data_IF_313380157430
#
_entry.id   IF_313380157430
#
_cell.length_a   1.000
_cell.length_b   1.000
_cell.length_c   1.000
_cell.angle_alpha   90.00
_cell.angle_beta   90.00
_cell.angle_gamma   90.00
#
_symmetry.space_group_name_H-M   'P 1'
#
loop_
_entity.id
_entity.type
_entity.pdbx_description
1 polymer ?
#
# COMPACT_ATOMS: atom_id res chain seq x y z
N UNK A 1 17.28 12.05 9.64
CA UNK A 1 15.65 12.02 9.05
C UNK A 1 15.37 10.89 9.43
N UNK A 2 14.12 10.12 10.23
CA UNK A 2 13.58 8.79 10.46
C UNK A 2 12.68 8.39 9.70
N UNK A 3 12.56 7.12 9.01
CA UNK A 3 11.47 6.79 8.17
C UNK A 3 10.51 5.17 9.32
N UNK A 4 9.25 5.32 9.18
CA UNK A 4 8.52 3.90 9.50
C UNK A 4 8.27 3.26 7.84
N UNK A 5 8.95 2.14 8.03
CA UNK A 5 8.46 1.30 6.83
C UNK A 5 7.23 0.09 7.45
N UNK A 6 6.02 0.13 6.50
CA UNK A 6 5.17 -0.86 6.55
C UNK A 6 4.52 -1.59 5.56
N UNK A 7 3.74 -2.72 5.88
CA UNK A 7 3.06 -2.94 4.26
C UNK A 7 1.88 -4.20 5.10
N UNK A 8 1.26 -4.94 3.73
CA UNK A 8 -0.21 -5.79 4.86
C UNK A 8 0.72 -7.28 3.88
N UNK A 9 1.55 -7.40 3.31
CA UNK A 9 1.97 -8.83 3.18
C UNK A 9 2.79 -9.41 4.22
N UNK A 10 3.22 -8.75 5.24
CA UNK A 10 3.59 -9.42 6.50
C UNK A 10 5.51 -8.80 6.42
N UNK A 11 5.75 -9.01 8.10
CA UNK A 11 7.00 -8.22 8.38
C UNK A 11 8.43 -8.88 7.47
N UNK A 12 7.69 -10.53 7.42
CA UNK A 12 9.11 -11.36 6.05
C UNK A 12 8.70 -11.14 4.98
N UNK A 13 7.87 -10.37 4.52
CA UNK A 13 7.82 -10.17 3.04
C UNK A 13 9.20 -9.69 2.04
N UNK A 14 9.55 -10.05 1.17
CA UNK A 14 10.28 -9.26 0.40
C UNK A 14 10.19 -8.01 0.16
N UNK A 15 9.18 -7.48 -0.38
CA UNK A 15 8.83 -5.71 -0.93
C UNK A 15 9.40 -5.34 0.30
N UNK A 16 8.55 -5.60 1.25
CA UNK A 16 9.16 -5.19 2.60
C UNK A 16 10.55 -4.76 3.12
N UNK A 17 10.88 -5.75 2.80
CA UNK A 17 12.88 -5.71 2.92
C UNK A 17 13.70 -4.65 1.94
N UNK A 18 12.75 -5.03 0.79
CA UNK A 18 13.47 -3.90 0.14
C UNK A 18 12.86 -2.78 -0.31
N UNK A 19 12.00 -2.47 0.33
CA UNK A 19 11.77 -0.99 0.85
C UNK A 19 12.44 -0.48 1.68
N UNK A 20 13.08 -1.13 2.77
CA UNK A 20 13.55 -0.90 4.35
C UNK A 20 15.41 -0.56 3.30
N UNK A 21 15.57 -1.62 2.69
CA UNK A 21 17.20 -1.21 2.05
C UNK A 21 17.43 -0.12 1.08
N UNK A 22 16.43 0.32 0.64
CA UNK A 22 16.12 1.14 -0.25
C UNK A 22 16.31 2.79 0.62
N UNK A 23 15.28 2.79 1.88
CA UNK A 23 15.24 3.62 2.80
C UNK A 23 16.11 3.91 3.22
N UNK A 24 17.14 2.86 4.06
CA UNK A 24 18.01 2.75 5.06
C UNK A 24 19.45 3.49 4.18
N UNK A 25 18.94 3.79 2.45
CA UNK A 25 20.59 4.72 1.75
C UNK A 25 20.13 6.11 2.26
N UNK A 26 19.40 6.44 2.77
CA UNK A 26 18.76 7.94 2.87
C UNK A 26 17.85 8.29 4.55
N UNK A 27 17.90 7.51 5.20
CA UNK A 27 16.90 7.52 6.30
C UNK A 27 17.62 6.12 7.38
N UNK A 28 17.35 6.79 8.45
CA UNK A 28 17.03 5.71 9.66
C UNK A 28 15.86 5.21 9.91
N UNK A 29 15.81 3.91 9.27
CA UNK A 29 14.61 3.16 9.27
C UNK A 29 13.95 2.31 10.38
N UNK A 30 12.99 1.92 10.53
CA UNK A 30 12.44 1.02 11.43
C UNK A 30 11.44 0.37 10.60
N UNK A 31 11.60 -0.80 10.69
CA UNK A 31 10.37 -1.87 9.76
C UNK A 31 9.25 -2.44 10.88
N UNK A 32 8.08 -2.04 10.53
CA UNK A 32 7.22 -2.74 11.77
C UNK A 32 5.94 -2.87 10.57
N UNK A 33 5.74 -3.98 10.72
CA UNK A 33 4.65 -4.49 9.78
C UNK A 33 3.75 -5.79 10.29
N UNK A 34 2.25 -6.30 10.08
CA UNK A 34 1.78 -7.17 10.30
C UNK A 34 2.52 -8.83 10.54
N UNK A 35 2.18 -9.98 11.27
CA UNK A 35 3.14 -11.09 11.69
C UNK A 35 2.57 -12.28 10.31
N UNK A 36 1.31 -11.65 9.91
CA UNK A 36 0.45 -12.53 8.91
C UNK A 36 0.32 -11.71 8.17
N UNK A 37 -0.27 -11.87 6.83
CA UNK A 37 -0.37 -11.16 5.63
C UNK A 37 -1.89 -10.33 6.01
N UNK A 38 -2.51 -9.22 5.39
CA UNK A 38 -3.56 -8.89 5.69
C UNK A 38 -4.43 -8.24 4.55
N UNK A 39 -3.93 -8.94 3.50
CA UNK A 39 -5.12 -8.49 2.27
C UNK A 39 -6.75 -8.41 2.22
N UNK A 40 -6.90 -7.10 2.07
CA UNK A 40 -8.31 -6.79 2.24
C UNK A 40 -8.51 -6.11 3.34
N UNK A 41 -7.59 -6.02 4.63
CA UNK A 41 -7.95 -5.45 5.63
C UNK A 41 -8.34 -4.15 5.75
N UNK A 42 -7.81 -2.78 4.52
CA UNK A 42 -8.32 -1.86 4.63
C UNK A 42 -7.58 -0.88 5.70
N UNK A 43 -8.64 0.40 5.99
CA UNK A 43 -8.34 0.78 7.32
C UNK A 43 -8.62 0.90 8.34
N UNK A 44 -8.47 -0.96 8.90
CA UNK A 44 -9.00 -0.87 10.07
C UNK A 44 -8.09 -1.05 10.95
N UNK A 45 -8.76 -0.83 12.33
CA UNK A 45 -8.29 -0.97 13.50
C UNK A 45 -8.36 -2.05 14.85
N UNK A 46 -7.41 -2.61 14.93
CA UNK A 46 -7.58 -4.09 16.61
C UNK A 46 -8.00 -3.39 17.52
N UNK A 47 -9.66 -3.19 17.85
CA UNK A 47 -10.39 -2.69 19.08
C UNK A 47 -10.40 -3.30 20.04
N UNK A 48 -10.98 -4.94 19.78
CA UNK A 48 -11.24 -6.11 20.83
C UNK A 48 -10.44 -6.75 21.70
N UNK A 49 -9.43 -7.10 20.91
CA UNK A 49 -7.96 -8.03 20.84
C UNK A 49 -6.81 -7.33 21.23
N UNK A 50 -5.89 -7.54 22.20
CA UNK A 50 -4.55 -6.88 22.57
C UNK A 50 -3.60 -7.11 21.43
N UNK A 51 -3.44 -6.03 21.38
CA UNK A 51 -1.70 -6.38 20.02
C UNK A 51 -0.63 -6.99 21.25
N UNK A 52 0.18 -7.78 19.90
CA UNK A 52 1.22 -7.87 20.90
C UNK A 52 2.42 -7.85 19.73
N UNK A 53 3.48 -7.66 19.97
CA UNK A 53 4.86 -7.15 19.42
C UNK A 53 5.50 -8.34 19.27
N UNK A 54 6.24 -8.73 18.32
CA UNK A 54 7.50 -9.57 18.03
C UNK A 54 8.82 -8.92 17.71
N UNK A 55 9.79 -9.30 17.87
CA UNK A 55 11.16 -9.06 17.30
C UNK A 55 11.35 -10.21 16.51
N UNK A 56 11.58 -9.51 14.81
CA UNK A 56 12.26 -10.20 14.00
C UNK A 56 12.87 -10.36 13.30
N UNK A 57 14.28 -10.80 13.16
CA UNK A 57 15.78 -10.92 12.31
C UNK A 57 15.31 -10.58 11.01
N UNK A 58 15.64 -9.20 10.28
CA UNK A 58 15.51 -9.47 8.64
C UNK A 58 16.76 -10.03 8.16
N UNK A 59 16.27 -10.04 6.70
CA UNK A 59 18.04 -10.60 6.28
C UNK A 59 18.73 -9.79 6.10
N UNK A 60 19.06 -8.72 6.41
CA UNK A 60 20.55 -8.01 6.73
C UNK A 60 20.51 -8.31 7.88
N UNK A 61 20.09 -9.11 9.12
CA UNK A 61 20.47 -9.40 10.47
C UNK A 61 19.79 -8.08 11.74
N UNK A 62 19.47 -6.94 11.18
CA UNK A 62 18.74 -5.79 11.49
C UNK A 62 17.53 -6.55 11.94
N UNK A 63 16.97 -5.83 12.99
CA UNK A 63 15.28 -6.03 14.20
C UNK A 63 14.43 -5.37 13.74
N UNK A 64 13.48 -6.04 13.00
CA UNK A 64 12.32 -5.43 12.66
C UNK A 64 11.00 -5.79 13.40
N UNK A 65 9.94 -5.02 13.73
CA UNK A 65 8.99 -5.39 14.47
C UNK A 65 7.48 -6.07 13.94
N UNK A 66 6.88 -7.15 15.03
CA UNK A 66 5.88 -8.03 13.74
C UNK A 66 4.59 -7.29 14.72
N UNK A 67 3.72 -7.01 13.86
CA UNK A 67 2.43 -6.85 15.14
C UNK A 67 1.68 -7.40 14.65
N UNK A 68 0.93 -8.22 16.19
CA UNK A 68 -0.59 -9.25 15.69
C UNK A 68 -1.53 -8.50 14.87
N UNK A 69 -1.46 -7.67 14.43
CA UNK A 69 -2.60 -6.59 13.91
C UNK A 69 -2.78 -6.12 12.40
N UNK A 70 -3.34 -5.31 11.95
CA UNK A 70 -3.79 -4.80 10.74
C UNK A 70 -2.34 -3.65 10.34
N UNK A 71 -1.95 -3.49 8.90
CA UNK A 71 -1.21 -2.42 8.99
C UNK A 71 -1.16 -1.23 9.70
N UNK A 72 -2.43 -0.68 9.55
CA UNK A 72 -3.40 0.24 10.48
C UNK A 72 -2.46 0.41 11.57
N UNK A 73 -2.47 -0.63 12.75
CA UNK A 73 -2.01 -1.42 13.76
C UNK A 73 -0.53 -0.85 13.56
N UNK A 74 0.17 -1.32 12.42
CA UNK A 74 1.76 -1.30 12.57
C UNK A 74 2.28 0.17 12.84
N UNK A 75 1.38 1.20 11.91
CA UNK A 75 1.74 2.39 12.32
C UNK A 75 1.11 3.11 13.54
N UNK A 76 0.34 2.95 14.50
CA UNK A 76 0.30 3.33 15.79
C UNK A 76 0.90 2.93 16.40
N UNK A 77 1.19 1.73 16.57
CA UNK A 77 2.52 1.01 17.51
C UNK A 77 3.85 1.19 17.02
N UNK A 78 4.29 1.43 15.63
CA UNK A 78 5.49 2.49 15.62
C UNK A 78 5.26 3.55 16.07
N UNK A 79 4.63 4.38 16.05
CA UNK A 79 4.47 5.84 16.44
C UNK A 79 4.45 5.96 17.90
N UNK A 80 3.40 5.29 18.34
CA UNK A 80 3.59 5.52 20.09
C UNK A 80 4.52 4.17 20.58
N UNK A 81 4.64 4.20 20.71
CA UNK A 81 5.23 2.36 21.41
C UNK A 81 6.89 1.88 21.04
N UNK A 82 7.12 2.29 19.26
CA UNK A 82 8.59 2.06 19.01
C UNK A 82 9.18 2.79 18.41
N UNK A 83 9.19 4.63 18.83
CA UNK A 83 9.74 5.45 17.91
C UNK A 83 9.73 6.21 19.37
N UNK A 84 10.48 6.89 19.68
CA UNK A 84 10.73 7.97 20.82
C UNK A 84 10.15 9.28 19.75
N UNK A 85 10.08 9.51 18.66
CA UNK A 85 9.87 11.07 17.87
C UNK A 85 8.58 10.34 16.63
N UNK A 86 8.30 11.01 16.25
CA UNK A 86 7.55 10.80 14.80
C UNK A 86 8.65 10.41 13.41
N UNK A 87 8.53 10.07 12.18
CA UNK A 87 9.48 9.67 11.29
C UNK A 87 8.95 10.93 10.55
N UNK A 88 10.13 11.17 9.66
CA UNK A 88 9.67 12.10 8.67
C UNK A 88 8.60 11.65 7.48
N UNK A 89 8.98 11.04 7.22
CA UNK A 89 8.12 10.10 5.87
C UNK A 89 7.58 8.29 6.70
N UNK A 90 6.65 7.71 6.27
CA UNK A 90 6.15 6.70 6.06
C UNK A 90 6.19 6.12 4.96
N UNK A 91 6.44 4.54 4.61
CA UNK A 91 6.38 4.34 3.33
C UNK A 91 6.18 2.74 3.57
N UNK A 92 4.53 2.85 3.02
CA UNK A 92 4.17 1.31 3.02
C UNK A 92 4.10 0.51 1.61
N UNK A 93 4.73 -0.72 2.01
CA UNK A 93 4.89 -1.47 0.22
C UNK A 93 6.50 -2.22 0.70
N UNK A 94 7.00 -2.40 -0.20
CA UNK A 94 6.42 -2.66 -1.75
C UNK A 94 4.94 -4.11 -1.56
N UNK A 95 4.34 -3.57 -1.92
CA UNK A 95 3.27 -4.16 -2.30
C UNK A 95 3.48 -5.31 -3.02
N UNK A 96 3.30 -6.61 -3.15
CA UNK A 96 3.11 -7.19 -4.05
C UNK A 96 1.32 -7.56 -4.76
N UNK A 97 0.89 -6.60 -5.74
CA UNK A 97 -0.17 -6.72 -6.71
C UNK A 97 -0.25 -4.92 -6.42
N UNK A 98 -0.66 -4.56 -7.58
CA UNK A 98 -1.23 -3.44 -7.85
C UNK A 98 -2.69 -2.77 -6.62
N UNK A 99 -2.47 -1.61 -6.92
CA UNK A 99 -3.52 -0.57 -5.45
C UNK A 99 -3.83 0.18 -6.62
N UNK A 100 -5.06 0.47 -7.35
CA UNK A 100 -5.52 1.07 -8.34
C UNK A 100 -6.96 1.75 -7.54
N UNK A 101 -7.41 2.61 -8.82
CA UNK A 101 -9.07 2.46 -8.32
C UNK A 101 -9.29 3.22 -7.03
N UNK A 102 -10.15 3.91 -7.13
CA UNK A 102 -10.96 4.31 -5.89
C UNK A 102 -11.69 3.08 -5.03
N UNK A 103 -12.07 2.19 -5.68
CA UNK A 103 -12.50 0.58 -4.76
C UNK A 103 -11.41 0.03 -4.02
N UNK A 104 -9.85 0.36 -4.52
CA UNK A 104 -9.17 -0.30 -3.34
C UNK A 104 -8.59 0.82 -3.08
N UNK A 105 -8.87 2.15 -2.49
CA UNK A 105 -8.74 3.02 -1.57
C UNK A 105 -9.01 2.50 -0.19
N UNK A 106 -9.91 2.18 0.00
CA UNK A 106 -10.55 1.72 1.47
C UNK A 106 -10.71 0.25 1.24
N UNK A 107 -10.70 -0.49 0.71
CA UNK A 107 -10.18 -2.13 1.13
C UNK A 107 -8.71 -2.64 1.45
N UNK A 108 -7.24 -1.63 0.81
CA UNK A 108 -6.32 -2.16 0.46
C UNK A 108 -5.75 -1.90 1.62
N UNK A 109 -4.71 -2.72 2.22
CA UNK A 109 -3.91 -2.37 4.00
C UNK A 109 -2.84 -1.50 3.39
N UNK A 110 -2.14 -1.86 2.65
CA UNK A 110 -1.15 -0.80 1.73
C UNK A 110 -1.74 0.77 1.77
N UNK A 111 -2.70 0.95 1.47
CA UNK A 111 -3.31 2.54 1.67
C UNK A 111 -3.81 2.33 2.73
N UNK A 112 -4.37 1.73 3.42
CA UNK A 112 -5.00 1.69 5.21
C UNK A 112 -4.16 2.53 5.78
N UNK A 113 -2.32 1.93 5.92
CA UNK A 113 -1.58 2.66 7.02
C UNK A 113 -0.76 4.22 6.15
N UNK A 114 -1.14 4.45 4.95
CA UNK A 114 -0.64 5.92 4.60
C UNK A 114 -1.79 6.18 4.97
N UNK A 115 -3.01 6.11 4.92
CA UNK A 115 -4.65 6.56 5.35
C UNK A 115 -4.17 7.40 6.82
N UNK A 116 -3.52 6.48 7.79
CA UNK A 116 -3.32 6.56 9.59
C UNK A 116 -2.04 7.63 9.45
N UNK A 117 -1.16 7.24 8.80
CA UNK A 117 0.30 8.48 8.65
C UNK A 117 -0.31 9.85 8.33
N UNK A 118 -1.10 9.75 7.35
CA UNK A 118 -1.55 10.94 7.11
C UNK A 118 -2.78 11.96 8.15
N UNK A 119 -3.37 11.26 9.16
CA UNK A 119 -3.61 11.13 10.46
C UNK A 119 -3.35 12.10 10.83
N UNK A 120 -2.14 11.41 11.14
CA UNK A 120 -0.65 12.37 12.37
C UNK A 120 -0.16 13.46 11.26
N UNK A 121 -0.52 13.76 10.21
CA UNK A 121 0.58 15.03 9.69
C UNK A 121 1.90 14.12 8.45
N UNK A 122 1.92 13.66 8.73
CA UNK A 122 3.02 12.31 8.23
C UNK A 122 2.94 11.65 6.79
N UNK A 123 4.21 12.92 6.09
CA UNK A 123 4.26 12.61 4.55
C UNK A 123 3.95 11.20 4.54
N UNK A 124 3.09 10.61 3.18
CA UNK A 124 3.41 8.97 3.28
C UNK A 124 3.32 8.40 1.40
N UNK A 125 4.01 7.75 1.46
CA UNK A 125 4.22 6.79 0.33
C UNK A 125 3.94 4.95 0.04
N UNK A 126 2.64 4.97 -0.43
CA UNK A 126 2.07 3.57 -0.81
C UNK A 126 2.99 3.24 -2.41
N UNK A 127 3.65 1.86 -2.02
CA UNK A 127 4.21 1.59 -2.82
C UNK A 127 3.90 0.12 -3.32
N UNK A 128 3.51 0.00 -4.66
CA UNK A 128 3.10 -1.57 -5.29
C UNK A 128 3.39 -1.84 -6.50
N UNK A 129 3.69 -3.11 -6.42
CA UNK A 129 4.50 -3.83 -7.84
C UNK A 129 3.44 -4.85 -8.39
N UNK A 130 2.31 -4.47 -9.96
CA UNK A 130 1.94 -5.47 -10.27
C UNK A 130 2.32 -6.71 -10.55
N UNK A 131 1.45 -7.93 -10.49
CA UNK A 131 1.58 -8.89 -10.98
C UNK A 131 0.83 -9.66 -11.95
N UNK A 132 1.26 -10.38 -12.61
CA UNK A 132 0.64 -11.11 -13.77
C UNK A 132 -0.50 -12.44 -13.31
N UNK A 133 -0.69 -12.46 -11.66
CA UNK A 133 -2.13 -13.25 -11.35
C UNK A 133 -1.31 -13.17 -9.72
N UNK A 134 -2.99 -13.31 -9.31
CA UNK A 134 -2.94 -13.50 -7.63
C UNK A 134 -2.48 -14.76 -6.88
N UNK A 135 -2.11 -15.52 -7.99
CA UNK A 135 -1.78 -17.01 -7.59
C UNK A 135 -0.36 -16.96 -7.33
N UNK A 136 0.65 -15.93 -7.85
CA UNK A 136 2.19 -15.46 -7.65
C UNK A 136 2.01 -15.25 -5.96
N UNK A 137 0.80 -14.52 -5.40
CA UNK A 137 1.18 -13.99 -4.11
C UNK A 137 1.07 -15.27 -3.05
N UNK A 138 0.30 -16.63 -3.86
CA UNK A 138 0.08 -17.47 -2.74
C UNK A 138 1.30 -18.71 -2.98
N UNK A 139 2.33 -18.45 -4.12
CA UNK A 139 3.65 -19.51 -4.30
C UNK A 139 4.78 -18.25 -3.74
N UNK A 140 4.52 -18.39 -1.86
CA UNK A 140 5.45 -18.63 -0.76
C UNK A 140 6.89 -18.69 -1.54
N UNK A 141 8.27 -18.02 -2.28
CA UNK A 141 9.46 -18.16 -2.00
C UNK A 141 9.63 -19.06 -3.61
N UNK A 142 8.56 -19.29 -4.70
CA UNK A 142 9.22 -19.46 -5.73
C UNK A 142 9.23 -18.73 -6.59
N UNK A 143 8.90 -17.01 -6.55
CA UNK A 143 8.68 -16.58 -7.78
C UNK A 143 9.38 -15.17 -7.52
N UNK A 144 10.93 -15.05 -8.11
CA UNK A 144 11.68 -13.94 -7.60
C UNK A 144 11.43 -12.65 -8.73
N UNK A 145 10.31 -11.74 -7.57
CA UNK A 145 10.44 -10.46 -8.51
C UNK A 145 11.18 -9.48 -8.34
N UNK A 146 11.68 -8.65 -8.99
CA UNK A 146 11.99 -7.61 -9.68
C UNK A 146 11.94 -6.09 -8.92
N UNK A 147 12.33 -5.89 -7.89
CA UNK A 147 11.68 -4.84 -7.27
C UNK A 147 12.68 -3.74 -7.46
N UNK A 148 13.20 -3.39 -8.04
CA UNK A 148 14.40 -2.57 -8.54
C UNK A 148 14.05 -1.50 -9.08
N UNK A 149 13.15 -1.61 -9.89
CA UNK A 149 12.55 0.35 -10.33
C UNK A 149 11.69 0.49 -9.49
N UNK A 150 10.63 0.04 -8.87
CA UNK A 150 10.14 0.03 -7.37
C UNK A 150 11.06 1.21 -6.69
N UNK A 151 12.04 0.97 -5.95
CA UNK A 151 13.03 0.99 -5.43
C UNK A 151 13.66 2.56 -6.05
N UNK A 152 14.50 2.42 -6.99
CA UNK A 152 14.24 3.74 -7.60
C UNK A 152 13.28 4.68 -7.70
N UNK A 153 12.06 3.97 -8.02
CA UNK A 153 11.04 5.41 -7.67
C UNK A 153 10.84 5.66 -6.43
N UNK A 154 10.81 4.61 -6.16
CA UNK A 154 10.79 4.91 -4.11
C UNK A 154 11.78 5.94 -4.11
N UNK A 155 13.03 5.94 -3.95
CA UNK A 155 13.88 6.73 -3.41
C UNK A 155 13.95 8.14 -3.75
N UNK A 156 13.55 8.31 -5.39
CA UNK A 156 13.62 9.45 -5.69
C UNK A 156 12.73 10.13 -5.24
N UNK A 157 11.23 9.54 -4.97
CA UNK A 157 9.64 10.25 -4.49
C UNK A 157 9.85 10.39 -2.86
N UNK A 158 10.56 9.76 -2.18
CA UNK A 158 10.91 9.79 -0.78
C UNK A 158 12.27 10.94 -0.65
N UNK A 159 13.22 10.97 -1.62
CA UNK A 159 14.43 12.41 -1.59
C UNK A 159 12.93 13.61 -1.28
N UNK A 160 12.50 13.74 -2.87
CA UNK A 160 11.97 14.69 -2.52
C UNK A 160 10.90 15.03 -1.63
N UNK A 161 10.34 14.40 -0.88
CA UNK A 161 9.16 14.46 -0.13
C UNK A 161 10.35 15.05 0.92
N UNK A 162 11.40 14.46 1.26
CA UNK A 162 11.84 14.73 2.61
C UNK A 162 12.89 16.01 2.48
N UNK A 163 12.99 16.90 1.18
CA UNK A 163 13.59 17.62 1.17
C UNK A 163 12.84 19.15 0.82
N UNK A 164 11.59 18.72 0.38
CA UNK A 164 10.50 19.87 -0.39
C UNK A 164 9.53 19.90 0.56
N UNK A 165 8.83 18.95 1.66
CA UNK A 165 7.66 18.19 1.68
C UNK A 165 6.97 17.83 0.71
N UNK A 166 5.31 17.38 0.67
CA UNK A 166 4.40 17.01 -0.04
C UNK A 166 4.20 18.20 -0.74
N UNK A 167 3.87 18.10 -2.06
CA UNK A 167 3.26 19.34 -2.67
C UNK A 167 1.64 19.99 -1.93
N UNK A 168 1.70 21.01 -2.43
CA UNK A 168 -0.09 21.12 -1.60
C UNK A 168 -0.88 20.62 -2.02
N UNK A 169 -2.18 20.21 -0.90
CA UNK A 169 -3.10 19.64 -0.84
C UNK A 169 -3.00 17.99 -1.49
N UNK A 170 -1.82 17.74 -1.13
CA UNK A 170 -1.21 16.13 -1.24
C UNK A 170 -1.08 15.13 0.02
N UNK A 171 -1.23 14.29 0.46
CA UNK A 171 -1.27 13.35 1.70
C UNK A 171 -0.39 12.41 1.71
N UNK A 172 -0.61 12.05 0.22
CA UNK A 172 -0.23 9.96 0.12
C UNK A 172 0.26 10.17 -1.60
N UNK A 173 1.36 9.97 -1.64
CA UNK A 173 2.02 9.49 -3.10
C UNK A 173 1.49 7.95 -3.12
N UNK A 174 0.55 7.01 -4.40
CA UNK A 174 -0.23 6.16 -4.57
C UNK A 174 0.97 6.12 -5.91
N UNK A 175 1.92 5.09 -5.59
CA UNK A 175 2.80 4.79 -6.71
C UNK A 175 2.85 3.48 -6.79
N UNK A 176 2.47 3.15 -8.40
CA UNK A 176 2.64 1.17 -8.62
C UNK A 176 2.75 1.06 -10.05
N UNK A 177 3.74 0.26 -10.25
CA UNK A 177 4.96 0.05 -11.19
C UNK A 177 4.33 -1.29 -11.79
N UNK A 178 4.58 -1.37 -13.23
CA UNK A 178 4.04 -2.54 -13.76
C UNK A 178 4.82 -3.26 -13.71
N UNK A 179 5.15 -5.15 -14.01
CA UNK A 179 5.35 -5.88 -13.64
C UNK A 179 7.09 -5.48 -15.21
N UNK A 180 6.04 -5.50 -16.03
CA UNK A 180 7.49 -5.40 -17.16
C UNK A 180 6.73 -4.04 -18.09
N UNK A 181 7.47 -3.01 -17.50
CA UNK A 181 7.43 -1.72 -17.90
C UNK A 181 7.94 -1.48 -19.08
N UNK A 182 7.35 -0.68 -20.30
CA UNK A 182 7.59 -0.23 -21.69
C UNK A 182 8.63 0.98 -21.34
N UNK A 183 8.12 1.66 -20.06
CA UNK A 183 9.56 2.46 -20.06
C UNK A 183 9.43 3.11 -18.29
N UNK A 184 10.98 3.39 -17.84
CA UNK A 184 10.69 4.00 -16.30
C UNK A 184 10.58 4.92 -15.84
N UNK A 185 9.48 5.64 -17.23
CA UNK A 185 8.97 7.41 -16.84
C UNK A 185 7.88 7.29 -16.19
N UNK A 186 8.01 7.97 -15.62
CA UNK A 186 6.86 7.63 -14.33
C UNK A 186 5.83 8.81 -14.42
N UNK A 187 4.14 8.93 -14.85
CA UNK A 187 3.16 9.55 -15.12
C UNK A 187 2.45 9.32 -13.87
N UNK A 188 1.88 11.06 -14.18
CA UNK A 188 1.10 11.47 -13.00
C UNK A 188 -0.57 11.25 -13.10
N UNK A 189 -1.11 10.33 -12.43
CA UNK A 189 -2.80 9.80 -13.02
C UNK A 189 -3.69 10.59 -12.12
N UNK A 190 -5.03 10.15 -12.31
CA UNK A 190 -6.15 10.25 -11.20
C UNK A 190 -6.20 8.27 -11.06
N UNK A 191 -7.27 8.62 -10.17
CA UNK A 191 -8.02 7.39 -9.77
C UNK A 191 -8.94 7.09 -10.87
N UNK A 192 -9.27 5.80 -11.60
CA UNK A 192 -9.76 4.80 -12.00
C UNK A 192 -10.89 5.08 -10.79
N UNK A 193 -12.66 4.28 -11.52
CA UNK A 193 -13.52 3.88 -10.22
C UNK A 193 -13.37 2.62 -9.88
N UNK A 194 -13.46 1.95 -10.76
CA UNK A 194 -13.05 0.23 -10.36
C UNK A 194 -12.00 -0.26 -11.10
N UNK A 195 -11.30 -1.53 -10.45
CA UNK A 195 -10.08 -2.31 -10.78
C UNK A 195 -10.19 -3.18 -11.09
N UNK A 196 -11.34 -4.39 -10.77
CA UNK A 196 -11.89 -5.27 -10.96
C UNK A 196 -13.91 -5.34 -11.07
N UNK A 197 -14.35 -6.22 -11.97
CA UNK A 197 -15.87 -6.16 -11.88
C UNK A 197 -15.82 -7.25 -10.85
N UNK A 198 -17.45 -7.00 -10.40
CA UNK A 198 -17.43 -7.87 -8.83
C UNK A 198 -18.58 -8.96 -8.87
N UNK A 199 -18.36 -10.40 -9.01
CA UNK A 199 -19.36 -11.28 -9.21
C UNK A 199 -19.15 -12.47 -7.91
N UNK A 200 -20.12 -13.40 -7.62
CA UNK A 200 -20.06 -14.50 -6.49
C UNK A 200 -19.99 -15.77 -7.21
N UNK A 201 -19.54 -16.41 -7.09
CA UNK A 201 -19.47 -17.95 -7.00
C UNK A 201 -19.62 -18.64 -5.54
N UNK A 202 -21.30 -19.45 -5.94
CA UNK A 202 -21.71 -20.40 -4.88
C UNK A 202 -20.89 -21.77 -5.49
N UNK A 203 -20.33 -22.49 -4.56
CA UNK A 203 -20.32 -23.78 -4.18
C UNK A 203 -20.93 -24.40 -2.86
N UNK A 204 -21.12 -25.99 -2.83
CA UNK A 204 -21.43 -26.64 -1.62
C UNK A 204 -20.03 -27.34 -1.44
N UNK A 205 -19.68 -27.55 -0.07
CA UNK A 205 -18.87 -28.08 1.00
C UNK A 205 -19.55 -29.71 0.94
N UNK A 206 -18.69 -30.84 1.53
CA UNK A 206 -18.58 -31.98 1.71
C UNK A 206 -19.74 -32.12 2.42
N UNK A 207 -20.82 -31.35 3.21
CA UNK A 207 -21.47 -32.07 3.95
C UNK A 207 -22.97 -30.91 3.96
N UNK A 208 -23.00 -30.57 2.52
CA UNK A 208 -24.15 -30.14 1.98
C UNK A 208 -24.27 -28.23 2.06
N UNK A 209 -23.32 -28.09 2.72
CA UNK A 209 -23.68 -26.16 2.99
C UNK A 209 -23.14 -25.83 2.30
N UNK A 210 -23.83 -24.21 1.57
CA UNK A 210 -23.51 -23.78 0.54
C UNK A 210 -22.16 -22.82 1.24
N UNK A 211 -21.54 -22.55 0.24
CA UNK A 211 -20.29 -21.54 0.78
C UNK A 211 -20.00 -20.74 -0.52
N UNK A 212 -19.73 -19.03 -0.46
CA UNK A 212 -19.74 -18.21 -1.70
C UNK A 212 -18.32 -17.97 -1.66
N UNK A 213 -17.94 -17.60 -2.68
CA UNK A 213 -16.54 -16.04 -3.45
C UNK A 213 -16.90 -15.41 -3.47
N UNK A 214 -16.56 -14.37 -3.39
CA UNK A 214 -16.55 -12.83 -3.81
C UNK A 214 -15.03 -13.07 -4.92
N UNK A 215 -15.41 -12.88 -6.04
CA UNK A 215 -14.61 -12.23 -7.17
C UNK A 215 -14.54 -11.78 -8.41
N UNK A 216 -13.65 -11.77 -9.02
CA UNK A 216 -14.20 -10.25 -10.11
C UNK A 216 -12.71 -10.31 -11.21
N UNK A 217 -13.12 -10.07 -12.61
CA UNK A 217 -12.28 -9.98 -13.83
C UNK A 217 -11.68 -8.92 -13.28
N UNK A 218 -10.22 -8.45 -14.08
CA UNK A 218 -9.75 -7.44 -14.04
C UNK A 218 -10.09 -6.68 -14.92
N UNK A 219 -10.55 -5.10 -15.04
CA UNK A 219 -10.78 -4.27 -15.77
C UNK A 219 -9.14 -4.07 -16.36
N UNK A 220 -8.78 -4.24 -17.91
CA UNK A 220 -7.75 -3.76 -18.43
C UNK A 220 -7.64 -2.42 -19.13
N UNK A 221 -8.70 -2.13 -19.49
CA UNK A 221 -8.58 -0.82 -20.05
C UNK A 221 -9.57 0.35 -19.20
N UNK A 222 -9.14 1.37 -19.13
CA UNK A 222 -10.01 2.50 -18.23
C UNK A 222 -9.73 3.95 -19.21
N UNK A 223 -10.34 5.09 -18.94
CA UNK A 223 -10.05 6.03 -19.30
C UNK A 223 -8.65 6.96 -19.63
N UNK A 224 -8.37 7.66 -20.30
CA UNK A 224 -6.80 7.75 -20.74
C UNK A 224 -6.60 8.94 -19.37
N UNK A 225 -5.52 8.90 -18.62
CA UNK A 225 -5.13 9.63 -17.64
C UNK A 225 -5.59 9.01 -16.49
N UNK A 226 -5.89 7.47 -16.20
CA UNK A 226 -6.46 6.44 -15.05
C UNK A 226 -5.03 6.10 -14.78
N UNK A 227 -5.03 5.59 -13.45
CA UNK A 227 -3.91 4.70 -12.74
C UNK A 227 -3.95 3.62 -13.99
N UNK A 228 -5.19 2.94 -13.93
CA UNK A 228 -5.91 1.55 -14.64
C UNK A 228 -4.99 1.65 -16.14
N UNK A 229 -5.82 2.84 -16.80
CA UNK A 229 -5.16 2.72 -17.87
C UNK A 229 -3.62 3.04 -17.85
N UNK A 230 -2.70 3.79 -17.20
CA UNK A 230 -1.76 4.07 -17.33
C UNK A 230 -0.68 2.34 -17.41
N UNK A 231 -1.02 1.98 -15.90
CA UNK A 231 -0.19 0.79 -15.86
C UNK A 231 -0.58 -0.75 -16.58
N UNK A 232 -2.00 -1.02 -16.85
CA UNK A 232 -2.15 -1.97 -17.77
C UNK A 232 -2.16 -2.21 -19.28
N UNK A 233 -2.85 -0.48 -19.24
CA UNK A 233 -2.36 -0.46 -21.47
C UNK A 233 -1.47 0.47 -21.73
N UNK A 234 -0.89 1.13 -20.77
CA UNK A 234 0.52 1.54 -21.36
C UNK A 234 1.82 1.33 -21.03
N UNK A 235 1.78 -0.29 -19.55
CA UNK A 235 2.88 -0.54 -18.99
C UNK A 235 3.80 0.31 -18.79
N UNK A 236 3.01 1.69 -17.97
CA UNK A 236 4.27 2.75 -17.56
C UNK A 236 3.62 2.85 -16.33
N UNK A 237 5.02 2.91 -15.04
CA UNK A 237 4.88 3.35 -13.60
C UNK A 237 3.45 4.34 -13.38
N UNK A 238 2.61 4.30 -12.88
CA UNK A 238 1.98 5.65 -12.45
C UNK A 238 1.96 6.18 -10.99
N UNK A 239 2.40 7.54 -10.67
CA UNK A 239 2.28 8.21 -9.57
C UNK A 239 0.86 8.92 -9.37
N UNK A 240 -0.23 8.79 -8.53
CA UNK A 240 -1.69 9.13 -8.26
C UNK A 240 -1.33 9.91 -7.02
N UNK A 241 -1.17 11.32 -7.02
CA UNK A 241 -1.38 12.14 -5.63
C UNK A 241 -2.89 12.34 -5.01
N UNK A 242 -2.80 11.98 -3.31
CA UNK A 242 -4.18 11.69 -2.58
C UNK A 242 -4.31 12.54 -1.64
N UNK A 243 -5.28 13.03 -1.25
CA UNK A 243 -5.90 14.26 -0.65
C UNK A 243 -6.74 13.68 0.38
N UNK A 244 -6.34 13.51 1.92
CA UNK A 244 -7.18 12.69 3.03
C UNK A 244 -8.47 13.43 3.29
N UNK A 245 -8.81 14.72 2.48
CA UNK A 245 -10.25 15.58 3.00
C UNK A 245 -11.06 14.68 2.20
N UNK A 246 -12.11 13.74 2.66
CA UNK A 246 -13.47 13.60 1.75
C UNK A 246 -14.23 14.35 1.38
N UNK A 247 -14.49 16.03 2.18
CA UNK A 247 -15.38 17.15 2.02
C UNK A 247 -15.73 17.24 0.95
N UNK A 248 -17.01 16.99 0.48
CA UNK A 248 -17.52 17.29 -0.53
C UNK A 248 -17.10 19.25 -0.45
N UNK A 249 -16.42 20.04 -1.45
CA UNK A 249 -16.94 21.48 -1.36
C UNK A 249 -18.57 22.06 -1.86
N UNK A 250 -18.86 20.72 -2.44
CA UNK A 250 -20.81 21.47 -3.12
C UNK A 250 -21.34 22.04 -1.67
N UNK A 251 -21.68 23.32 -1.53
CA UNK A 251 -22.93 23.78 -0.77
C UNK A 251 -24.34 23.05 -1.06
N UNK A 252 -24.35 22.12 0.15
CA UNK A 252 -26.02 21.33 -0.06
C UNK A 252 -27.00 22.24 0.65
N UNK A 253 -26.89 23.48 1.13
CA UNK A 253 -28.15 24.15 2.41
C UNK A 253 -29.40 24.46 1.56
N UNK A 254 -28.62 24.97 0.66
CA UNK A 254 -30.74 24.62 -1.06
C UNK A 254 -31.12 23.13 -1.56
N UNK A 255 -29.98 22.43 -0.93
CA UNK A 255 -30.69 20.89 -1.18
C UNK A 255 -31.34 20.59 0.15
N UNK A 256 -31.25 21.09 1.08
CA UNK A 256 -31.59 20.47 2.49
C UNK A 256 -33.08 21.18 2.53
N UNK A 257 -33.20 22.66 1.97
CA UNK A 257 -34.59 22.94 2.42
C UNK A 257 -35.91 22.66 1.41
#
# INVERSE_FOLDING_TARGET
MKALITNDDGITSTGLFHSKTVMDTITDTIAVAPVTQQSGAGHSITLLDPLRISEVKLNDGSIGYGISGTPTDCVIMGLFELMDEFPDIIVSGINMGENLSIANLTTSGTLGATFEASKFGIPAIAVSLQLDSEELKLKKGEVQLDFDLCGRLLKKLAKKVLDKGMPENVNILNLNVPLNPDTEKLKVTHLAKNMYTTDIESRIDPSGRKYYWIYGEPICDDLEGTDIHTIRSLHQPSITPLNTNFTSKTDINKWID
#
